data_IF_562287162597
#
_entry.id   IF_562287162597
#
_cell.length_a   1.000
_cell.length_b   1.000
_cell.length_c   1.000
_cell.angle_alpha   90.00
_cell.angle_beta   90.00
_cell.angle_gamma   90.00
#
_symmetry.space_group_name_H-M   'P 1'
#
loop_
_entity.id
_entity.type
_entity.pdbx_description
1 polymer ?
#
# COMPACT_ATOMS: atom_id res chain seq x y z
N UNK A 1 -8.17 8.97 -2.07
CA UNK A 1 -9.01 10.13 -2.73
C UNK A 1 -8.05 11.13 -2.58
N UNK A 2 -7.65 12.10 -1.78
CA UNK A 2 -7.54 13.33 -1.62
C UNK A 2 -5.46 13.59 -1.73
N UNK A 3 -4.74 12.80 -1.12
CA UNK A 3 -3.78 12.19 -1.06
C UNK A 3 -3.25 11.96 -2.99
N UNK A 4 -3.80 10.81 -3.36
CA UNK A 4 -3.21 10.56 -4.62
C UNK A 4 -3.40 11.78 -5.62
N UNK A 5 -4.38 12.55 -5.80
CA UNK A 5 -4.70 13.17 -6.34
C UNK A 5 -3.89 14.93 -6.17
N UNK A 6 -3.77 15.29 -4.99
CA UNK A 6 -2.36 15.73 -4.29
C UNK A 6 -1.25 15.58 -5.35
N UNK A 7 -0.57 14.46 -5.00
CA UNK A 7 0.58 14.23 -5.90
C UNK A 7 0.52 14.35 -7.13
N UNK A 8 -1.03 13.84 -7.86
CA UNK A 8 -0.61 13.86 -8.97
C UNK A 8 -0.47 15.40 -10.12
N UNK A 9 -0.94 15.92 -9.32
CA UNK A 9 -0.79 17.54 -9.69
C UNK A 9 0.45 18.19 -9.61
N UNK A 10 1.71 17.20 -8.85
CA UNK A 10 3.27 17.33 -8.71
C UNK A 10 4.11 16.81 -9.58
N UNK A 11 3.47 15.52 -10.46
CA UNK A 11 4.54 14.74 -11.90
C UNK A 11 4.75 15.27 -12.71
N UNK A 12 6.03 15.20 -13.45
CA UNK A 12 6.20 16.33 -14.53
C UNK A 12 5.72 15.12 -15.71
N UNK A 13 4.77 15.33 -16.40
CA UNK A 13 3.78 14.84 -17.19
C UNK A 13 4.77 14.71 -18.23
N UNK A 14 5.83 15.81 -18.61
CA UNK A 14 6.06 15.73 -20.32
C UNK A 14 7.16 14.44 -19.59
N UNK A 15 7.58 14.23 -19.03
CA UNK A 15 8.62 13.21 -18.80
C UNK A 15 8.00 11.70 -18.16
N UNK A 16 6.38 11.88 -17.44
CA UNK A 16 5.71 10.45 -16.77
C UNK A 16 4.48 10.37 -17.54
N UNK A 17 4.00 8.98 -17.71
CA UNK A 17 2.57 8.67 -18.06
C UNK A 17 1.61 8.39 -16.79
N UNK A 18 0.78 9.44 -16.33
CA UNK A 18 1.02 9.14 -14.58
C UNK A 18 -0.46 8.52 -14.71
N UNK A 19 -0.95 7.73 -14.12
CA UNK A 19 -2.23 7.15 -13.51
C UNK A 19 -2.58 7.45 -12.26
N UNK A 20 -3.77 7.61 -11.67
CA UNK A 20 -4.37 6.91 -10.42
C UNK A 20 -5.68 6.15 -10.63
N UNK A 21 -5.10 4.74 -9.62
CA UNK A 21 -5.29 3.93 -9.29
C UNK A 21 -6.34 3.59 -8.37
N UNK A 22 -7.62 3.50 -8.17
CA UNK A 22 -8.46 3.42 -6.97
C UNK A 22 -8.89 1.62 -6.90
N UNK A 23 -8.69 1.90 -5.72
CA UNK A 23 -8.57 -0.16 -5.01
C UNK A 23 -9.87 0.46 -3.88
N UNK A 24 -11.18 -0.79 -4.56
CA UNK A 24 -12.01 -0.81 -3.48
C UNK A 24 -12.39 -2.11 -3.38
N UNK A 25 -11.77 -2.99 -2.64
CA UNK A 25 -12.03 -4.25 -2.53
C UNK A 25 -11.17 -4.92 -3.63
N UNK A 26 -11.82 -6.07 -4.21
CA UNK A 26 -11.80 -6.25 -4.94
C UNK A 26 -11.85 -5.45 -6.39
N UNK A 27 -12.53 -4.60 -6.11
CA UNK A 27 -12.96 -3.51 -7.44
C UNK A 27 -11.47 -2.56 -7.53
N UNK A 28 -11.08 -2.89 -8.58
CA UNK A 28 -9.62 -1.97 -9.21
C UNK A 28 -9.68 -1.13 -10.02
N UNK A 29 -9.70 0.08 -10.89
CA UNK A 29 -9.66 0.99 -11.85
C UNK A 29 -8.57 1.68 -11.68
N UNK A 30 -8.41 2.27 -12.74
CA UNK A 30 -7.46 3.23 -13.64
C UNK A 30 -8.57 4.31 -13.95
N UNK A 31 -8.30 5.68 -13.58
CA UNK A 31 -8.55 6.63 -13.87
C UNK A 31 -8.18 7.33 -15.12
N UNK A 32 -9.01 7.30 -16.01
CA UNK A 32 -8.62 7.41 -17.64
C UNK A 32 -8.35 9.35 -17.54
N UNK A 33 -7.63 10.13 -18.50
CA UNK A 33 -7.77 11.48 -18.78
C UNK A 33 -9.46 11.97 -19.16
N UNK A 34 -9.98 11.08 -20.22
CA UNK A 34 -11.52 11.34 -20.88
C UNK A 34 -12.48 10.95 -19.88
N UNK A 35 -11.64 11.06 -18.80
CA UNK A 35 -13.21 11.07 -17.61
C UNK A 35 -13.65 9.54 -17.66
N UNK A 36 -12.90 8.67 -17.93
CA UNK A 36 -13.73 7.32 -17.78
C UNK A 36 -13.04 6.90 -16.83
N UNK A 37 -12.96 5.13 -17.05
CA UNK A 37 -12.34 4.33 -15.98
C UNK A 37 -12.32 2.75 -17.07
N UNK A 38 -11.10 2.41 -16.58
CA UNK A 38 -10.52 0.76 -17.25
C UNK A 38 -10.26 0.10 -16.14
N UNK A 39 -10.79 -1.24 -15.75
CA UNK A 39 -10.45 -2.33 -14.86
C UNK A 39 -8.99 -2.61 -14.87
N UNK A 40 -8.53 -2.86 -13.81
CA UNK A 40 -6.82 -3.34 -13.73
C UNK A 40 -7.12 -4.80 -13.92
N UNK A 41 -6.75 -5.29 -14.65
CA UNK A 41 -6.11 -6.89 -14.52
C UNK A 41 -4.94 -7.22 -13.38
N UNK A 42 -5.67 -7.83 -12.37
CA UNK A 42 -5.43 -8.66 -11.38
C UNK A 42 -4.12 -9.83 -11.46
N UNK A 43 -3.87 -10.08 -12.63
CA UNK A 43 -3.11 -11.30 -12.60
C UNK A 43 -1.78 -10.81 -12.93
N UNK A 44 -1.59 -9.03 -13.33
CA UNK A 44 -0.37 -8.69 -14.04
C UNK A 44 -0.15 -7.06 -13.65
N UNK A 45 -1.59 -6.54 -12.88
CA UNK A 45 -1.42 -5.46 -12.65
C UNK A 45 -1.27 -4.35 -13.97
N UNK A 46 -2.11 -4.53 -15.23
CA UNK A 46 -2.56 -4.05 -16.19
C UNK A 46 -3.79 -3.47 -16.51
N UNK A 47 -4.05 -2.66 -17.53
CA UNK A 47 -5.79 -2.10 -17.79
C UNK A 47 -5.27 -2.42 -19.38
N UNK A 48 -6.45 -2.24 -20.12
CA UNK A 48 -6.63 -1.72 -21.81
C UNK A 48 -7.43 -0.59 -21.99
N UNK A 49 -7.00 0.29 -22.50
CA UNK A 49 -7.06 1.33 -23.10
C UNK A 49 -7.03 1.69 -24.76
N UNK A 50 -8.06 1.87 -24.74
CA UNK A 50 -8.63 1.89 -26.65
C UNK A 50 -7.88 0.89 -27.54
N UNK A 51 -8.08 -0.38 -26.99
CA UNK A 51 -7.67 -2.13 -27.32
C UNK A 51 -5.97 -2.51 -27.09
N UNK A 52 -5.40 -1.09 -26.46
CA UNK A 52 -3.53 -1.31 -25.94
C UNK A 52 -3.49 -1.87 -24.27
N UNK A 53 -2.93 -2.37 -24.49
CA UNK A 53 -2.83 -3.13 -22.92
C UNK A 53 -1.39 -1.78 -22.28
N UNK A 54 -1.64 -1.58 -21.16
CA UNK A 54 -0.76 -0.61 -20.62
C UNK A 54 -0.24 -1.58 -19.11
N UNK A 55 0.83 -1.36 -18.35
CA UNK A 55 2.00 -1.82 -17.90
C UNK A 55 2.55 -0.84 -17.04
N UNK A 56 2.55 -0.96 -15.82
CA UNK A 56 3.15 0.43 -15.07
C UNK A 56 4.19 0.01 -14.37
N UNK A 57 5.61 0.73 -15.07
CA UNK A 57 7.14 0.74 -14.80
C UNK A 57 7.33 0.89 -13.03
N UNK A 58 6.13 1.55 -11.86
CA UNK A 58 6.87 1.84 -11.03
C UNK A 58 5.11 2.10 -10.28
N UNK A 59 4.90 1.93 -8.93
CA UNK A 59 3.64 2.06 -8.22
C UNK A 59 4.05 3.46 -6.99
N UNK A 60 3.56 4.04 -6.66
CA UNK A 60 3.41 5.28 -5.78
C UNK A 60 2.43 4.74 -4.63
N UNK A 61 3.16 4.10 -3.49
CA UNK A 61 1.18 4.06 -3.11
C UNK A 61 1.34 4.69 -1.64
N UNK A 62 0.03 5.26 -1.90
CA UNK A 62 -0.85 6.48 -1.19
C UNK A 62 -1.50 6.18 0.09
N UNK A 63 -2.25 4.54 0.08
CA UNK A 63 -2.75 4.40 0.96
C UNK A 63 -2.50 4.45 2.38
N UNK A 64 -2.98 4.54 3.10
CA UNK A 64 -2.88 4.41 4.51
C UNK A 64 -3.67 3.61 5.20
N UNK A 65 -3.26 2.86 6.42
CA UNK A 65 -4.09 2.03 6.82
C UNK A 65 -3.46 0.59 5.88
N UNK A 66 -4.37 -0.42 6.19
CA UNK A 66 -4.66 -1.55 5.04
C UNK A 66 -5.12 -1.63 3.68
N UNK A 67 -4.30 -2.07 2.95
CA UNK A 67 -3.47 -2.81 2.51
C UNK A 67 -2.37 -1.80 2.57
N UNK A 68 -2.21 -0.66 2.29
CA UNK A 68 -1.06 -0.09 1.97
C UNK A 68 0.13 0.07 2.80
N UNK A 69 -0.19 -0.04 4.20
CA UNK A 69 1.08 0.13 5.42
C UNK A 69 1.18 -1.14 5.83
N UNK A 70 0.74 -2.68 5.36
CA UNK A 70 0.46 -3.63 6.30
C UNK A 70 1.42 -4.59 5.40
N UNK A 71 2.24 -4.60 4.05
CA UNK A 71 2.65 -5.55 3.93
C UNK A 71 1.84 -6.02 2.64
N UNK A 72 0.48 -5.79 2.72
CA UNK A 72 -0.38 -6.90 1.90
C UNK A 72 -0.40 -5.97 -0.17
N UNK A 73 0.15 -5.05 0.01
CA UNK A 73 0.36 -4.24 -1.65
C UNK A 73 1.75 -4.77 -2.09
N UNK A 74 2.50 -4.92 -0.73
CA UNK A 74 3.70 -5.21 -1.45
C UNK A 74 3.94 -6.57 -1.69
N UNK A 75 3.62 -7.01 -0.74
CA UNK A 75 3.26 -9.05 -1.20
C UNK A 75 2.80 -9.06 -2.91
N UNK A 76 1.76 -8.77 -2.80
CA UNK A 76 1.25 -8.42 -4.20
C UNK A 76 2.21 -7.71 -5.61
N UNK A 77 3.41 -6.77 -5.48
CA UNK A 77 3.84 -6.18 -6.40
C UNK A 77 5.01 -6.87 -6.13
N UNK A 78 5.57 -7.47 -5.21
CA UNK A 78 6.83 -8.28 -4.99
C UNK A 78 6.93 -9.47 -6.02
N UNK A 79 6.08 -10.63 -6.52
CA UNK A 79 5.93 -11.58 -7.56
C UNK A 79 5.43 -10.95 -8.68
N UNK A 80 4.93 -9.73 -9.48
CA UNK A 80 4.83 -9.20 -10.65
C UNK A 80 6.31 -8.29 -10.79
N UNK A 81 6.96 -7.91 -9.60
CA UNK A 81 8.30 -7.67 -9.72
C UNK A 81 8.19 -5.86 -10.36
N UNK A 82 7.24 -5.20 -10.14
CA UNK A 82 6.81 -4.30 -9.95
C UNK A 82 7.03 -3.47 -8.82
N UNK A 83 8.21 -2.38 -8.69
CA UNK A 83 8.82 -1.50 -8.12
C UNK A 83 8.12 -0.84 -7.45
N UNK A 84 8.23 -0.15 -5.86
CA UNK A 84 7.10 0.64 -5.08
C UNK A 84 7.61 1.80 -4.52
N UNK A 85 7.03 2.52 -3.73
CA UNK A 85 7.58 3.57 -3.13
C UNK A 85 7.47 3.35 -1.26
N UNK A 86 7.00 2.44 -1.34
CA UNK A 86 6.96 1.62 0.10
C UNK A 86 8.26 1.26 0.83
N UNK A 87 8.52 1.00 1.92
CA UNK A 87 9.48 -0.67 2.36
C UNK A 87 8.60 -1.71 2.03
N UNK A 88 9.85 -2.92 2.22
CA UNK A 88 9.35 -4.34 1.79
C UNK A 88 8.75 -4.90 2.69
N UNK A 89 7.68 -6.10 2.29
CA UNK A 89 6.79 -6.74 2.85
C UNK A 89 7.32 -6.57 4.37
N UNK A 90 8.19 -7.42 5.38
CA UNK A 90 8.67 -7.22 6.23
C UNK A 90 8.42 -6.07 7.43
N UNK A 91 9.06 -4.89 6.68
CA UNK A 91 9.06 -3.83 7.61
C UNK A 91 7.66 -3.31 7.50
N UNK A 92 7.02 -2.97 6.34
CA UNK A 92 5.58 -2.34 6.59
C UNK A 92 4.96 -3.38 7.69
N UNK A 93 4.57 -5.03 6.88
CA UNK A 93 3.98 -5.59 8.50
C UNK A 93 4.50 -5.15 9.49
N UNK A 94 5.99 -5.16 9.87
CA UNK A 94 6.38 -5.33 11.15
C UNK A 94 6.50 -3.75 11.91
N UNK A 95 6.19 -2.97 10.91
CA UNK A 95 6.01 -1.21 11.33
C UNK A 95 4.76 -1.02 11.82
N UNK A 96 4.15 -1.80 11.03
CA UNK A 96 1.99 -1.46 11.24
C UNK A 96 1.64 -2.21 12.64
N UNK A 97 2.58 -3.24 13.11
CA UNK A 97 1.97 -3.77 14.59
C UNK A 97 2.84 -2.95 14.97
N UNK A 98 2.42 -2.32 16.24
CA UNK A 98 3.38 -1.52 17.26
C UNK A 98 3.91 -2.25 18.44
N UNK A 99 3.33 -3.40 18.56
CA UNK A 99 3.51 -5.05 19.52
C UNK A 99 4.33 -5.49 19.23
N UNK A 100 4.40 -5.88 18.09
CA UNK A 100 5.57 -6.59 17.32
C UNK A 100 6.59 -6.00 17.17
N UNK A 101 6.80 -4.41 16.74
CA UNK A 101 7.86 -3.73 16.36
C UNK A 101 8.61 -3.30 17.59
N UNK A 102 7.79 -3.38 18.51
CA UNK A 102 8.63 -3.24 20.02
C UNK A 102 8.94 -3.78 20.62
N UNK A 103 8.56 -4.89 20.01
CA UNK A 103 9.54 -6.19 20.88
C UNK A 103 10.42 -6.91 19.88
N UNK A 104 10.26 -6.08 18.26
CA UNK A 104 11.77 -6.67 17.64
C UNK A 104 12.93 -5.52 18.20
N UNK A 105 12.46 -4.31 18.51
CA UNK A 105 13.68 -3.31 18.42
C UNK A 105 13.73 -3.80 19.75
N UNK A 106 13.37 -3.82 20.78
CA UNK A 106 14.02 -4.25 22.08
C UNK A 106 14.80 -5.26 22.24
N UNK A 107 14.65 -6.50 21.06
CA UNK A 107 16.07 -7.63 21.09
C UNK A 107 17.04 -6.75 20.43
N UNK A 108 17.08 -5.53 19.95
CA UNK A 108 18.38 -4.94 19.73
C UNK A 108 18.36 -3.68 20.66
N UNK A 109 18.00 -3.56 21.98
CA UNK A 109 18.79 -3.08 22.69
C UNK A 109 18.18 -1.48 22.28
N UNK A 110 17.61 -1.52 22.19
CA UNK A 110 16.47 0.21 21.65
C UNK A 110 15.29 0.40 22.44
N UNK A 111 15.55 1.47 23.56
CA UNK A 111 14.70 1.97 24.45
C UNK A 111 13.26 2.04 23.41
N UNK A 112 12.39 1.07 24.17
CA UNK A 112 11.13 1.51 23.52
C UNK A 112 10.30 1.46 24.79
N UNK A 113 8.76 1.70 24.42
CA UNK A 113 7.69 1.80 25.54
C UNK A 113 7.37 0.24 26.26
N UNK A 114 7.26 0.11 26.83
CA UNK A 114 6.65 -0.85 27.43
C UNK A 114 5.13 -1.09 26.72
N UNK A 115 5.15 -2.23 26.31
CA UNK A 115 3.57 -2.38 25.66
C UNK A 115 2.79 -4.20 25.94
N UNK A 116 1.54 -4.13 25.98
CA UNK A 116 0.61 -4.68 26.19
C UNK A 116 -0.50 -5.05 24.64
N UNK A 117 -0.03 -6.64 25.01
CA UNK A 117 -1.45 -6.94 23.68
C UNK A 117 -2.47 -7.84 24.50
N UNK A 118 -3.37 -6.67 24.18
CA UNK A 118 -5.00 -7.11 24.71
C UNK A 118 -5.19 -7.64 23.40
N UNK A 119 -6.47 -9.07 23.52
CA UNK A 119 -7.04 -9.70 22.31
C UNK A 119 -8.25 -9.55 22.82
N UNK A 120 -9.15 -9.47 21.56
CA UNK A 120 -10.69 -9.09 21.83
C UNK A 120 -11.32 -10.18 22.46
N UNK A 121 -11.74 -9.83 23.63
CA UNK A 121 -12.72 -10.45 24.57
C UNK A 121 -11.80 -10.85 25.64
N UNK A 122 -10.46 -10.35 25.78
CA UNK A 122 -10.04 -10.09 26.78
C UNK A 122 -9.78 -8.87 27.58
N UNK A 123 -9.80 -7.81 27.42
CA UNK A 123 -10.05 -6.69 27.90
C UNK A 123 -10.18 -6.15 29.30
N UNK A 124 -10.73 -7.19 29.91
CA UNK A 124 -10.92 -7.10 31.49
C UNK A 124 -9.27 -7.44 32.14
N UNK A 125 -8.40 -8.21 31.68
CA UNK A 125 -7.46 -8.84 31.82
C UNK A 125 -5.97 -8.01 32.57
N UNK A 126 -6.42 -6.75 32.15
CA UNK A 126 -5.26 -5.40 32.22
C UNK A 126 -5.78 -4.47 33.56
N UNK A 127 -5.91 -5.35 34.40
CA UNK A 127 -6.72 -4.77 35.62
C UNK A 127 -5.33 -4.89 36.87
N UNK A 128 -4.72 -6.43 37.36
CA UNK A 128 -3.52 -7.13 37.81
C UNK A 128 -2.69 -6.54 37.94
#
# INVERSE_FOLDING_TARGET
>A
MRSGQGLYSFFDKERYDVYIVEMRGLDWHVNLDNGLTASIDRNDFSFVEDGVRHHFDYIYITIHGAPGENGQLQGYFDPLKIPYSTSGVLVEALTFDKFALNNYLRGFGVSVADSILVRHGHENELDE
#
